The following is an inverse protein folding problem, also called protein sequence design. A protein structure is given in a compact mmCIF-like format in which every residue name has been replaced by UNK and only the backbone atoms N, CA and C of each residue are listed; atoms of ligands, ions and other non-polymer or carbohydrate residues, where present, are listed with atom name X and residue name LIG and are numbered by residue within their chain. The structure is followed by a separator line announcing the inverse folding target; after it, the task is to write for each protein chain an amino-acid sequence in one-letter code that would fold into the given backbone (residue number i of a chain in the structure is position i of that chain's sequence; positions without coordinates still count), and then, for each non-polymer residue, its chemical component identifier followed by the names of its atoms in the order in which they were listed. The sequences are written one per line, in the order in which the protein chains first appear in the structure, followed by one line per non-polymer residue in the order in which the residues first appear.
data_IF_078003227078
#
_entry.id   IF_078003227078
#
_cell.length_a   1.000
_cell.length_b   1.000
_cell.length_c   1.000
_cell.angle_alpha   90.00
_cell.angle_beta   90.00
_cell.angle_gamma   90.00
#
_symmetry.space_group_name_H-M   'P 1'
#
loop_
_entity.id
_entity.type
_entity.pdbx_description
1 polymer ?
#
# COMPACT_ATOMS: atom_id res chain seq x y z
N UNK A 1 -4.42 32.75 1.54
CA UNK A 1 -4.11 32.19 2.59
C UNK A 1 -2.72 32.35 3.03
N UNK A 2 -2.40 33.52 3.83
CA UNK A 2 -0.93 34.35 4.43
C UNK A 2 -1.05 33.21 5.31
N UNK A 3 0.58 32.70 5.54
CA UNK A 3 1.09 32.01 6.68
C UNK A 3 1.94 33.49 7.49
N UNK A 4 1.29 33.25 8.53
CA UNK A 4 1.45 34.25 9.49
C UNK A 4 2.64 33.61 10.85
N UNK A 5 3.77 33.41 10.85
CA UNK A 5 4.25 32.79 11.94
C UNK A 5 4.52 33.88 13.03
N UNK A 6 3.57 33.90 13.76
CA UNK A 6 3.93 34.39 15.27
C UNK A 6 4.40 33.58 16.15
N UNK A 7 6.19 34.11 16.45
CA UNK A 7 6.34 33.60 17.46
C UNK A 7 6.04 33.85 18.28
N UNK A 8 5.60 33.00 19.30
CA UNK A 8 4.78 33.40 20.89
C UNK A 8 5.32 32.57 21.77
N UNK A 9 6.33 32.75 22.90
CA UNK A 9 6.67 32.09 23.79
C UNK A 9 6.01 31.68 25.09
N UNK A 10 5.31 30.33 24.23
CA UNK A 10 4.21 29.77 25.35
C UNK A 10 4.72 28.88 26.22
N UNK A 11 4.20 29.22 27.41
CA UNK A 11 4.29 28.04 28.83
C UNK A 11 3.82 26.48 28.24
N UNK A 12 4.82 25.87 28.58
CA UNK A 12 4.54 24.39 28.16
C UNK A 12 3.59 23.90 29.03
N UNK A 13 2.84 24.11 30.12
CA UNK A 13 1.44 23.23 30.09
C UNK A 13 0.62 23.88 29.16
N UNK A 14 0.25 24.62 28.26
CA UNK A 14 -0.35 24.37 27.50
C UNK A 14 -0.60 24.04 26.03
N UNK A 15 0.50 23.19 25.89
CA UNK A 15 0.92 22.50 24.84
C UNK A 15 0.52 20.98 25.15
N UNK A 16 0.26 20.92 26.19
CA UNK A 16 0.25 19.76 26.71
C UNK A 16 -1.71 19.02 26.57
N UNK A 17 -2.32 20.52 26.81
CA UNK A 17 -3.90 20.16 26.28
C UNK A 17 -4.41 20.30 24.57
N UNK A 18 -3.05 20.21 24.07
CA UNK A 18 -3.76 20.38 22.55
C UNK A 18 -3.64 18.64 22.28
N UNK A 19 -4.84 18.36 21.88
CA UNK A 19 -5.09 16.84 20.98
C UNK A 19 -4.81 17.37 19.83
N UNK A 20 -3.96 17.21 19.27
CA UNK A 20 -3.47 17.38 17.66
C UNK A 20 -4.63 17.11 16.92
N UNK A 21 -5.32 17.91 16.15
CA UNK A 21 -6.46 17.14 14.81
C UNK A 21 -5.69 16.49 14.21
N UNK A 22 -6.17 15.03 14.37
CA UNK A 22 -5.44 13.74 13.42
C UNK A 22 -5.14 13.90 12.10
N UNK A 23 -5.35 15.21 11.24
CA UNK A 23 -5.25 15.22 10.01
C UNK A 23 -4.16 15.96 9.82
N UNK A 24 -3.76 16.53 10.78
CA UNK A 24 -2.77 17.72 10.30
C UNK A 24 -1.09 17.29 10.03
N UNK A 25 -1.03 16.33 9.64
CA UNK A 25 0.38 15.75 8.97
C UNK A 25 -0.19 14.46 8.16
N UNK A 26 0.02 13.90 7.28
CA UNK A 26 0.03 13.27 6.33
C UNK A 26 1.39 12.78 6.68
N UNK A 27 2.01 12.20 7.18
CA UNK A 27 2.76 11.30 6.90
C UNK A 27 2.82 10.29 5.73
N UNK A 28 3.95 11.44 4.62
CA UNK A 28 4.12 10.59 3.41
C UNK A 28 4.41 8.75 3.45
N UNK A 29 5.20 8.79 4.52
CA UNK A 29 5.06 7.25 4.82
C UNK A 29 3.83 6.63 5.05
N UNK A 30 2.99 7.16 5.27
CA UNK A 30 1.88 6.73 6.01
C UNK A 30 1.05 6.42 4.76
N UNK A 31 1.10 6.86 3.62
CA UNK A 31 0.58 7.83 2.17
C UNK A 31 0.83 6.09 1.37
N UNK A 32 2.41 6.48 1.16
CA UNK A 32 3.25 5.18 0.50
C UNK A 32 2.93 4.04 1.03
N UNK A 33 2.52 3.60 2.25
CA UNK A 33 2.10 2.28 2.81
C UNK A 33 0.63 1.87 2.35
N UNK A 34 -0.14 2.86 2.38
CA UNK A 34 -1.59 3.04 1.86
C UNK A 34 -1.70 2.55 0.24
N UNK A 35 -0.96 3.12 -0.67
CA UNK A 35 -0.77 3.08 -1.90
C UNK A 35 -0.18 1.81 -2.22
N UNK A 36 0.86 1.17 -1.60
CA UNK A 36 1.54 0.07 -1.91
C UNK A 36 0.42 -1.31 -1.91
N UNK A 37 -0.46 -0.93 -0.32
CA UNK A 37 -1.17 -2.12 -0.05
C UNK A 37 -2.49 -2.57 -1.22
N UNK A 38 -3.08 -0.84 -1.40
CA UNK A 38 -4.19 -1.31 -2.01
C UNK A 38 -3.61 -1.10 -3.72
N UNK A 39 -2.16 -0.84 -4.03
CA UNK A 39 -1.90 -1.13 -5.32
C UNK A 39 -1.08 -3.11 -5.45
N UNK A 40 -1.22 -3.63 -4.25
CA UNK A 40 -1.20 -5.20 -4.63
C UNK A 40 -2.48 -5.87 -4.05
N UNK A 41 -3.73 -5.76 -3.73
CA UNK A 41 -4.85 -5.37 -3.57
C UNK A 41 -5.70 -5.51 -4.90
N UNK A 42 -5.58 -4.09 -5.50
CA UNK A 42 -5.63 -4.15 -7.17
C UNK A 42 -5.70 -5.05 -8.05
N UNK A 43 -4.13 -5.29 -8.13
CA UNK A 43 -3.19 -6.32 -9.00
C UNK A 43 -4.02 -7.84 -8.72
N UNK A 44 -3.81 -8.16 -7.66
CA UNK A 44 -4.29 -9.62 -7.16
C UNK A 44 -5.70 -9.63 -7.57
N UNK A 45 -6.19 -8.76 -7.11
CA UNK A 45 -7.63 -8.60 -7.65
C UNK A 45 -8.12 -9.17 -9.43
N UNK A 46 -7.47 -8.01 -10.09
CA UNK A 46 -7.39 -8.16 -11.44
C UNK A 46 -6.91 -9.66 -11.93
N UNK A 47 -6.00 -9.95 -11.75
CA UNK A 47 -5.22 -11.57 -11.99
C UNK A 47 -6.38 -12.58 -11.60
N UNK A 48 -6.64 -12.08 -10.48
CA UNK A 48 -7.55 -13.49 -9.76
C UNK A 48 -9.00 -13.51 -10.57
N UNK A 49 -9.52 -12.24 -11.24
CA UNK A 49 -10.57 -12.14 -11.94
C UNK A 49 -10.44 -13.14 -13.30
N UNK A 50 -9.10 -13.77 -14.11
CA UNK A 50 -8.92 -13.82 -15.06
C UNK A 50 -8.47 -15.80 -14.96
N UNK A 51 -8.64 -15.88 -13.81
CA UNK A 51 -8.52 -17.12 -13.32
C UNK A 51 -9.43 -18.75 -13.65
N UNK A 52 -8.74 -19.20 -14.39
CA UNK A 52 -9.85 -20.50 -15.29
C UNK A 52 -9.25 -21.73 -14.72
N UNK A 53 -10.11 -22.75 -14.80
CA UNK A 53 -9.59 -24.03 -14.88
C UNK A 53 -9.09 -24.87 -16.04
N UNK A 54 -8.30 -25.51 -16.35
CA UNK A 54 -8.10 -26.33 -17.76
C UNK A 54 -9.25 -26.46 -18.17
N UNK A 55 -9.88 -27.42 -17.71
CA UNK A 55 -11.23 -27.59 -18.37
C UNK A 55 -11.87 -26.51 -19.05
N UNK A 56 -11.93 -25.28 -18.68
CA UNK A 56 -12.70 -23.80 -19.03
C UNK A 56 -11.76 -23.16 -20.32
N UNK A 57 -10.72 -23.35 -20.22
CA UNK A 57 -9.30 -22.82 -21.35
C UNK A 57 -9.93 -23.37 -22.76
N UNK A 58 -9.65 -22.21 -23.55
CA UNK A 58 -9.75 -22.68 -25.23
C UNK A 58 -8.15 -22.59 -25.24
N UNK A 59 -8.25 -23.72 -26.44
CA UNK A 59 -6.45 -23.53 -26.67
C UNK A 59 -6.04 -22.28 -27.17
N UNK A 60 -4.98 -21.95 -26.83
CA UNK A 60 -4.36 -21.12 -27.49
C UNK A 60 -2.95 -21.30 -27.56
N UNK A 61 -2.00 -21.47 -28.24
CA UNK A 61 -0.74 -22.06 -28.40
C UNK A 61 0.57 -21.09 -28.15
N UNK A 62 0.01 -19.83 -28.28
CA UNK A 62 0.77 -18.43 -28.42
C UNK A 62 0.62 -17.91 -27.06
N UNK A 63 -0.17 -17.95 -26.23
CA UNK A 63 -0.49 -17.80 -24.87
C UNK A 63 0.11 -18.53 -24.00
N UNK A 64 1.05 -17.74 -22.71
CA UNK A 64 1.71 -18.28 -21.86
C UNK A 64 0.93 -18.44 -20.49
N UNK A 65 0.57 -18.94 -19.84
CA UNK A 65 -0.30 -18.95 -18.48
C UNK A 65 0.34 -19.73 -17.65
N UNK A 66 0.06 -18.22 -15.84
CA UNK A 66 0.61 -18.24 -15.21
C UNK A 66 -0.67 -19.07 -13.74
N UNK A 67 0.07 -20.23 -13.04
CA UNK A 67 -0.71 -21.16 -12.49
C UNK A 67 -1.33 -19.97 -11.32
N UNK A 68 -2.29 -19.99 -10.92
CA UNK A 68 -3.08 -18.67 -9.91
C UNK A 68 -1.94 -19.28 -8.48
N UNK A 69 -2.11 -20.01 -8.39
CA UNK A 69 -0.70 -20.63 -7.17
C UNK A 69 0.28 -19.73 -7.20
N UNK A 70 0.67 -19.67 -8.35
CA UNK A 70 2.22 -18.57 -8.56
C UNK A 70 1.37 -17.00 -7.67
N UNK A 71 0.31 -16.58 -8.53
CA UNK A 71 0.39 -15.18 -8.01
C UNK A 71 -0.02 -15.04 -6.95
N UNK A 72 -0.68 -16.33 -6.37
CA UNK A 72 -1.04 -16.17 -4.88
C UNK A 72 0.11 -16.01 -3.58
N UNK A 73 1.02 -17.10 -4.12
CA UNK A 73 2.45 -17.11 -3.03
C UNK A 73 3.07 -15.68 -3.22
N UNK A 74 2.89 -14.91 -4.53
CA UNK A 74 3.97 -13.94 -5.03
C UNK A 74 3.26 -12.83 -4.25
N UNK A 75 1.83 -12.53 -4.22
CA UNK A 75 0.94 -11.77 -3.15
C UNK A 75 1.36 -11.99 -1.60
N UNK A 76 1.23 -12.87 -1.23
CA UNK A 76 1.46 -13.16 0.00
C UNK A 76 2.94 -12.87 0.53
N UNK A 77 3.88 -13.28 -0.23
CA UNK A 77 5.58 -13.27 0.23
C UNK A 77 5.82 -11.68 0.06
N UNK A 78 5.51 -10.97 -1.47
CA UNK A 78 5.04 -9.60 -1.13
C UNK A 78 4.54 -8.78 -0.23
N UNK A 79 3.39 -9.15 0.12
CA UNK A 79 2.97 -8.36 1.46
C UNK A 79 3.51 -8.54 3.11
N UNK A 80 4.04 -10.04 2.64
CA UNK A 80 5.11 -9.93 4.65
C UNK A 80 6.02 -9.64 4.17
N UNK A 81 6.82 -9.32 3.36
CA UNK A 81 8.25 -8.62 2.95
C UNK A 81 7.93 -6.67 3.37
N UNK A 82 6.93 -6.49 3.05
CA UNK A 82 6.83 -5.03 2.84
C UNK A 82 6.00 -4.96 4.40
N UNK A 83 5.55 -5.75 5.11
CA UNK A 83 5.47 -5.54 6.75
C UNK A 83 6.51 -5.45 7.40
N UNK A 84 7.84 -6.08 7.11
CA UNK A 84 8.61 -6.57 7.57
C UNK A 84 9.43 -5.45 7.23
N UNK A 85 10.09 -4.90 5.90
CA UNK A 85 11.15 -3.67 5.57
C UNK A 85 10.24 -3.37 4.39
N UNK A 86 9.51 -1.71 4.55
CA UNK A 86 8.73 -1.13 3.34
C UNK A 86 9.42 -0.56 2.28
N UNK A 87 11.25 -0.54 2.65
CA UNK A 87 11.82 -0.38 1.60
C UNK A 87 12.68 -1.75 0.65
N UNK A 88 12.26 -3.21 1.03
CA UNK A 88 12.88 -4.24 0.59
C UNK A 88 12.70 -4.64 -1.08
N UNK A 89 12.24 -3.73 -1.86
CA UNK A 89 11.78 -3.78 -3.18
C UNK A 89 12.67 -2.83 -4.29
N UNK A 90 13.25 -1.94 -2.95
CA UNK A 90 14.15 -1.05 -3.74
C UNK A 90 15.97 -1.26 -4.36
N UNK A 91 16.49 -2.32 -3.95
CA UNK A 91 17.38 -2.99 -3.65
C UNK A 91 17.45 -4.19 -4.39
#
# INVERSE_FOLDING_TARGET
VNIITHYSYSHFSWLSQQVPVSSATVSTVDSFHLFTHKMLDNLYNYASSFAVSQAQMTPNPSETFIPSSCVRRWYENFQRRMSQNPNFWKS
#
